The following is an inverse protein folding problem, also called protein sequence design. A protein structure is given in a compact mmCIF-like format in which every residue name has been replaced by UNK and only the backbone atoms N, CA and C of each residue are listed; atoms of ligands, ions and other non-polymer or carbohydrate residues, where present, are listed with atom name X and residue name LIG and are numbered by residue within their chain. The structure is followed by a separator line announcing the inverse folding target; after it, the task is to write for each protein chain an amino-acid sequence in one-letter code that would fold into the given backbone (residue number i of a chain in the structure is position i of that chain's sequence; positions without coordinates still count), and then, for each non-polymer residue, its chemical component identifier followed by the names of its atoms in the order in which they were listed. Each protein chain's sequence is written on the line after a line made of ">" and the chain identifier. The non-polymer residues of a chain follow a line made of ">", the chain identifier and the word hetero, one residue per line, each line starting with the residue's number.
data_IF_016067675968
#
_entry.id   IF_016067675968
#
_cell.length_a   1.000
_cell.length_b   1.000
_cell.length_c   1.000
_cell.angle_alpha   90.00
_cell.angle_beta   90.00
_cell.angle_gamma   90.00
#
_symmetry.space_group_name_H-M   'P 1'
#
loop_
_entity.id
_entity.type
_entity.pdbx_description
1 polymer ?
#
# COMPACT_ATOMS: atom_id res chain seq x y z
N UNK A 1 -16.24 11.37 -8.95
CA UNK A 1 -14.87 11.86 -9.02
C UNK A 1 -14.19 10.94 -8.67
N UNK A 2 -12.94 10.80 -9.29
CA UNK A 2 -12.39 9.93 -9.17
C UNK A 2 -11.11 10.15 -8.20
N UNK A 3 -10.96 9.47 -7.08
CA UNK A 3 -10.04 9.53 -6.00
C UNK A 3 -8.98 8.51 -5.56
N UNK A 4 -7.70 8.40 -5.94
CA UNK A 4 -7.25 7.73 -4.93
C UNK A 4 -6.14 7.84 -4.10
N UNK A 5 -6.03 7.17 -3.00
CA UNK A 5 -4.71 7.31 -2.06
C UNK A 5 -3.71 7.21 -2.42
N UNK A 6 -2.51 8.26 -2.88
CA UNK A 6 -1.46 8.03 -2.84
C UNK A 6 -0.28 7.19 -2.02
N UNK A 7 0.40 6.60 -2.88
CA UNK A 7 1.16 5.97 -1.84
C UNK A 7 2.26 6.83 -1.58
N UNK A 8 2.80 6.85 0.17
CA UNK A 8 4.08 7.62 0.15
C UNK A 8 4.78 6.06 1.05
N UNK A 9 5.99 6.18 0.89
CA UNK A 9 7.12 5.46 1.19
C UNK A 9 7.28 5.77 2.72
N UNK A 10 7.11 4.69 3.60
CA UNK A 10 7.32 5.02 5.39
C UNK A 10 6.14 5.39 5.68
N UNK A 11 4.94 6.09 5.36
CA UNK A 11 4.03 6.50 5.76
C UNK A 11 2.72 5.67 5.35
N UNK A 12 2.18 5.35 4.44
CA UNK A 12 1.13 4.71 3.69
C UNK A 12 0.96 2.92 4.08
N UNK A 13 1.83 2.33 4.61
CA UNK A 13 2.08 1.10 4.71
C UNK A 13 0.68 0.28 4.92
N UNK A 14 0.14 -1.21 5.00
CA UNK A 14 -0.85 -2.09 4.78
C UNK A 14 -1.61 -1.66 6.44
N UNK A 15 -1.11 -1.52 7.66
CA UNK A 15 -1.40 -0.67 8.74
C UNK A 15 -2.06 -0.13 8.67
N UNK A 16 -1.76 1.37 7.85
CA UNK A 16 -2.02 2.72 7.55
C UNK A 16 -3.26 2.84 7.02
N UNK A 17 -3.20 2.10 5.42
CA UNK A 17 -4.49 1.79 4.94
C UNK A 17 -5.64 1.18 5.00
N UNK A 18 -5.10 0.37 6.35
CA UNK A 18 -6.62 -0.59 6.27
C UNK A 18 -7.15 0.23 7.52
N UNK A 19 -6.43 0.98 8.01
CA UNK A 19 -7.09 1.83 9.55
C UNK A 19 -7.86 2.86 9.07
N UNK A 20 -7.31 3.78 7.46
CA UNK A 20 -7.79 4.62 6.57
C UNK A 20 -9.37 4.30 6.05
N UNK A 21 -9.05 2.97 5.27
CA UNK A 21 -10.39 2.32 4.80
C UNK A 21 -11.20 2.33 5.78
N UNK A 22 -11.40 1.77 6.83
CA UNK A 22 -12.18 1.59 7.87
C UNK A 22 -12.80 2.96 8.46
N UNK A 23 -11.86 3.90 8.85
CA UNK A 23 -12.48 5.36 8.93
C UNK A 23 -12.52 6.10 8.05
N UNK A 24 -12.47 6.39 7.12
CA UNK A 24 -12.31 7.01 6.04
C UNK A 24 -12.66 6.77 4.46
N UNK A 25 -13.83 5.68 4.43
CA UNK A 25 -14.35 5.16 3.47
C UNK A 25 -14.28 6.30 2.24
N UNK A 26 -14.69 5.79 0.85
CA UNK A 26 -15.09 6.40 -0.51
C UNK A 26 -13.73 7.15 -1.15
N UNK A 27 -12.60 6.13 -1.06
CA UNK A 27 -11.43 6.06 -2.17
C UNK A 27 -11.89 4.88 -3.33
N UNK A 28 -11.46 5.40 -4.08
CA UNK A 28 -11.46 4.35 -5.29
C UNK A 28 -11.06 3.12 -5.43
N UNK A 29 -9.29 3.53 -4.95
CA UNK A 29 -8.01 2.87 -4.94
C UNK A 29 -7.22 2.96 -3.77
N UNK A 30 -6.44 1.65 -3.32
CA UNK A 30 -5.07 2.51 -2.43
C UNK A 30 -4.14 1.53 -3.27
N UNK A 31 -2.90 2.37 -2.97
CA UNK A 31 -1.76 1.46 -3.56
C UNK A 31 -0.79 1.38 -3.05
N UNK A 32 0.54 0.31 -2.82
CA UNK A 32 0.94 0.07 -1.89
C UNK A 32 2.78 0.44 -2.55
N UNK A 33 3.21 0.98 -1.01
CA UNK A 33 4.22 2.08 -1.29
C UNK A 33 5.83 0.97 -1.97
N UNK A 34 6.68 1.52 -2.83
CA UNK A 34 7.40 1.15 -3.65
C UNK A 34 7.91 0.19 -3.59
N UNK A 35 7.74 -1.50 -4.69
CA UNK A 35 8.14 -2.50 -4.58
C UNK A 35 9.97 -2.34 -5.62
N UNK A 36 10.81 -3.19 -5.02
CA UNK A 36 12.38 -2.54 -5.52
C UNK A 36 11.91 -3.90 -6.34
N UNK A 37 12.27 -3.57 -7.56
CA UNK A 37 12.44 -4.67 -8.67
C UNK A 37 14.09 -5.32 -8.45
N UNK A 38 14.72 -5.78 -7.39
CA UNK A 38 15.90 -6.38 -7.04
C UNK A 38 16.00 -7.51 -8.00
N UNK A 39 17.69 -7.55 -8.07
CA UNK A 39 18.29 -8.58 -8.79
C UNK A 39 17.62 -10.12 -8.76
N UNK A 40 17.52 -10.77 -7.52
CA UNK A 40 16.95 -11.93 -6.91
C UNK A 40 15.27 -12.23 -7.20
N UNK A 41 14.69 -10.89 -7.59
CA UNK A 41 13.51 -10.69 -8.25
C UNK A 41 12.19 -11.78 -6.89
N UNK A 42 12.65 -11.46 -5.60
CA UNK A 42 12.61 -12.10 -4.71
C UNK A 42 11.71 -10.82 -4.30
N UNK A 43 10.21 -10.49 -3.25
CA UNK A 43 9.44 -9.55 -2.37
C UNK A 43 10.13 -9.50 -1.23
N UNK A 44 10.85 -8.74 -0.33
CA UNK A 44 10.96 -8.67 1.00
C UNK A 44 9.82 -8.74 1.69
N UNK A 45 9.67 -9.19 3.07
CA UNK A 45 8.84 -9.76 3.86
C UNK A 45 7.85 -8.15 4.19
N UNK A 46 8.51 -7.10 4.29
CA UNK A 46 7.73 -5.73 4.49
C UNK A 46 6.91 -5.53 2.98
N UNK A 47 7.53 -5.66 1.82
CA UNK A 47 6.69 -5.77 0.61
C UNK A 47 5.51 -6.84 0.39
N UNK A 48 5.92 -8.21 0.42
CA UNK A 48 4.94 -8.92 0.89
C UNK A 48 3.82 -8.83 1.92
N UNK A 49 3.93 -7.79 3.39
CA UNK A 49 2.58 -7.53 3.70
C UNK A 49 2.05 -6.20 3.15
N UNK A 50 2.90 -5.24 2.81
CA UNK A 50 2.08 -4.64 1.90
C UNK A 50 1.32 -5.08 0.76
N UNK A 51 1.13 -6.14 0.42
CA UNK A 51 0.30 -6.78 -1.27
C UNK A 51 -0.72 -7.86 -0.86
N UNK A 52 -0.07 -8.33 0.31
CA UNK A 52 -1.61 -9.34 1.07
C UNK A 52 -2.84 -8.80 1.45
N UNK A 53 -4.10 -9.15 1.59
CA UNK A 53 -4.75 -9.30 1.83
C UNK A 53 -5.10 -8.64 3.12
#
# INVERSE_FOLDING_TARGET
>A
MICYFAPMEGITGYGYRNAHHALFPGLDAYYTPFIVAGEQRKFKRREMADVLP
#
